data_IF_521048477118
#
_entry.id   IF_521048477118
#
_cell.length_a   1.000
_cell.length_b   1.000
_cell.length_c   1.000
_cell.angle_alpha   90.00
_cell.angle_beta   90.00
_cell.angle_gamma   90.00
#
_symmetry.space_group_name_H-M   'P 1'
#
loop_
_entity.id
_entity.type
_entity.pdbx_description
1 polymer ?
#
# COMPACT_ATOMS: atom_id res chain seq x y z
N UNK A 1 -24.04 -3.55 -17.02
CA UNK A 1 -23.88 -2.47 -16.32
C UNK A 1 -22.66 -2.19 -15.35
N UNK A 2 -21.54 -2.28 -15.97
CA UNK A 2 -20.29 -1.87 -15.18
C UNK A 2 -20.65 -0.87 -14.57
N UNK A 3 -20.68 -0.67 -13.31
CA UNK A 3 -20.74 0.44 -12.02
C UNK A 3 -19.52 0.88 -12.27
N UNK A 4 -19.71 2.48 -12.09
CA UNK A 4 -17.95 3.07 -11.94
C UNK A 4 -18.31 3.06 -10.45
N UNK A 5 -16.92 2.30 -10.19
CA UNK A 5 -16.55 2.18 -8.59
C UNK A 5 -16.68 2.95 -7.83
N UNK A 6 -17.20 2.97 -6.68
CA UNK A 6 -17.74 4.21 -5.66
C UNK A 6 -16.16 4.97 -5.20
N UNK A 7 -15.89 5.74 -4.98
CA UNK A 7 -14.67 6.68 -4.69
C UNK A 7 -15.22 7.26 -3.30
N UNK A 8 -14.93 6.99 -1.99
CA UNK A 8 -15.11 7.64 -0.53
C UNK A 8 -14.30 8.28 -0.46
N UNK A 9 -14.48 10.03 -0.17
CA UNK A 9 -13.60 10.21 0.61
C UNK A 9 -13.22 10.63 2.06
N UNK A 10 -12.50 9.85 2.69
CA UNK A 10 -12.60 9.99 4.53
C UNK A 10 -10.86 9.87 4.69
N UNK A 11 -10.82 11.02 5.92
CA UNK A 11 -10.08 11.46 6.54
C UNK A 11 -8.78 9.79 6.82
N UNK A 12 -8.51 10.28 6.89
CA UNK A 12 -6.46 8.90 7.51
C UNK A 12 -6.25 9.77 8.29
N UNK A 13 -5.98 9.14 9.42
CA UNK A 13 -5.52 9.44 10.84
C UNK A 13 -4.06 9.12 10.34
N UNK A 14 -2.40 10.16 10.84
CA UNK A 14 -1.58 9.56 10.57
C UNK A 14 -1.00 8.65 11.27
N UNK A 15 -0.42 7.60 10.46
CA UNK A 15 -0.12 6.42 10.98
C UNK A 15 1.25 5.45 10.89
N UNK A 16 1.75 5.62 11.92
CA UNK A 16 3.26 4.86 12.01
C UNK A 16 3.61 3.46 11.79
N UNK A 17 4.69 2.98 10.41
CA UNK A 17 4.36 2.14 10.02
C UNK A 17 5.88 1.32 10.15
N UNK A 18 5.12 -0.27 10.20
CA UNK A 18 6.86 -1.04 9.79
C UNK A 18 7.11 -1.21 8.44
N UNK A 19 7.79 -0.95 7.16
CA UNK A 19 8.23 -1.26 5.96
C UNK A 19 9.20 -1.57 5.24
N UNK A 20 9.00 -2.87 4.57
CA UNK A 20 10.47 -3.49 3.92
C UNK A 20 9.90 -2.71 2.44
N UNK A 21 10.75 -2.10 1.83
CA UNK A 21 11.04 -1.68 0.88
C UNK A 21 11.54 -2.30 -0.29
N UNK A 22 10.57 -2.41 -1.31
CA UNK A 22 10.62 -3.16 -2.58
C UNK A 22 11.50 -2.06 -3.48
N UNK A 23 12.75 -2.31 -4.49
CA UNK A 23 13.14 -2.01 -5.33
C UNK A 23 13.85 -2.62 -6.87
N UNK A 24 13.41 -1.99 -7.72
CA UNK A 24 13.80 -3.08 -9.12
C UNK A 24 12.58 -3.91 -9.25
N UNK A 25 12.87 -4.76 -10.21
CA UNK A 25 11.88 -5.76 -11.09
C UNK A 25 10.51 -5.99 -10.10
N UNK A 26 9.33 -5.81 -10.88
CA UNK A 26 8.02 -5.90 -9.83
C UNK A 26 8.01 -7.76 -10.02
N UNK A 27 8.37 -8.44 -10.74
CA UNK A 27 8.09 -10.15 -10.80
C UNK A 27 9.23 -10.32 -9.28
N UNK A 28 9.64 -9.77 -9.07
CA UNK A 28 10.66 -10.05 -7.86
C UNK A 28 10.25 -10.06 -6.44
N UNK A 29 8.76 -9.43 -6.52
CA UNK A 29 8.24 -8.99 -5.30
C UNK A 29 7.80 -9.60 -4.22
N UNK A 30 6.96 -11.05 -4.75
CA UNK A 30 6.86 -11.86 -4.55
C UNK A 30 8.32 -12.89 -3.40
N UNK A 31 9.41 -12.55 -3.65
CA UNK A 31 10.46 -12.49 -3.38
C UNK A 31 11.27 -11.72 -1.93
N UNK A 32 10.91 -10.18 -2.14
CA UNK A 32 11.61 -9.17 -1.51
C UNK A 32 10.43 -8.89 -0.31
N UNK A 33 9.16 -9.58 -0.16
CA UNK A 33 8.39 -9.53 0.80
C UNK A 33 8.49 -10.55 1.57
N UNK A 34 9.12 -11.55 1.75
CA UNK A 34 9.58 -12.80 2.43
C UNK A 34 10.10 -12.38 3.91
N UNK A 35 11.49 -11.14 3.78
CA UNK A 35 11.76 -10.91 4.84
C UNK A 35 10.52 -9.81 5.80
N UNK A 36 9.65 -9.05 5.06
CA UNK A 36 8.94 -8.61 6.05
C UNK A 36 7.41 -9.74 6.56
N UNK A 37 7.44 -10.86 5.93
CA UNK A 37 6.68 -11.86 6.59
C UNK A 37 7.29 -12.09 7.65
N UNK A 38 8.47 -12.47 7.91
CA UNK A 38 9.26 -13.46 8.78
C UNK A 38 9.17 -12.23 10.22
N UNK A 39 9.54 -10.76 9.68
CA UNK A 39 9.78 -10.15 10.54
C UNK A 39 8.64 -9.59 11.55
N UNK A 40 7.33 -9.57 10.55
CA UNK A 40 5.96 -9.78 11.82
C UNK A 40 5.45 -10.95 12.11
N UNK A 41 6.09 -12.09 12.08
CA UNK A 41 6.04 -13.38 12.87
C UNK A 41 7.19 -12.91 13.95
N UNK A 42 7.98 -12.68 14.18
CA UNK A 42 9.38 -12.11 15.21
C UNK A 42 8.71 -11.00 15.98
N UNK A 43 7.52 -10.54 15.10
CA UNK A 43 6.87 -9.31 16.41
C UNK A 43 5.74 -9.77 16.28
N UNK A 44 4.90 -10.52 16.36
CA UNK A 44 3.39 -10.91 16.67
C UNK A 44 2.54 -10.52 16.09
N UNK A 45 2.62 -9.74 14.50
CA UNK A 45 1.64 -8.54 14.18
C UNK A 45 1.39 -9.41 12.74
N UNK A 46 0.33 -10.18 12.69
CA UNK A 46 -0.67 -10.73 11.84
C UNK A 46 -1.57 -9.69 11.58
N UNK A 47 -1.79 -9.76 10.14
CA UNK A 47 -2.81 -8.84 9.41
C UNK A 47 -4.06 -8.97 10.37
N UNK A 48 -4.36 -9.48 10.88
CA UNK A 48 -5.34 -9.60 11.55
C UNK A 48 -5.24 -8.76 12.99
N UNK A 49 -4.53 -8.03 13.70
CA UNK A 49 -4.10 -7.25 14.36
C UNK A 49 -3.12 -6.35 14.39
N UNK A 50 -2.87 -5.79 12.93
CA UNK A 50 -1.95 -4.78 12.67
C UNK A 50 -2.34 -4.62 11.34
N UNK A 51 -3.03 -4.05 10.68
CA UNK A 51 -3.35 -3.04 9.35
C UNK A 51 -2.26 -2.95 8.35
N UNK A 52 -2.37 -3.69 7.34
CA UNK A 52 -1.12 -4.46 6.36
C UNK A 52 -1.63 -2.83 4.93
N UNK A 53 -0.79 -2.19 4.41
CA UNK A 53 -0.89 -0.85 3.96
C UNK A 53 0.62 -1.53 2.68
N UNK A 54 0.16 -1.36 1.40
CA UNK A 54 1.15 -1.45 0.47
C UNK A 54 0.83 -0.27 -0.51
N UNK A 55 2.41 0.66 -0.30
CA UNK A 55 2.25 1.83 -0.85
C UNK A 55 2.92 1.87 -2.34
N UNK A 56 2.51 2.37 -3.35
CA UNK A 56 2.83 2.02 -4.76
C UNK A 56 3.14 2.97 -5.16
N UNK A 57 4.38 4.07 -5.79
CA UNK A 57 4.92 5.40 -5.95
C UNK A 57 4.73 5.79 -7.39
N UNK A 58 5.13 4.45 -8.57
CA UNK A 58 4.92 4.95 -9.85
C UNK A 58 4.32 2.97 -10.55
N UNK A 59 3.20 3.27 -11.70
CA UNK A 59 2.53 2.64 -12.29
C UNK A 59 4.09 1.70 -13.13
N UNK A 60 4.01 0.16 -12.89
CA UNK A 60 5.07 -0.68 -13.30
C UNK A 60 5.24 -0.76 -15.04
N UNK A 61 4.10 -0.32 -15.62
CA UNK A 61 4.16 -0.37 -16.69
C UNK A 61 4.94 0.95 -17.39
N UNK A 62 5.15 2.07 -16.37
CA UNK A 62 5.35 3.25 -16.90
C UNK A 62 6.80 3.65 -17.06
N UNK A 63 6.88 2.71 -15.76
CA UNK A 63 8.45 2.90 -15.14
C UNK A 63 9.39 2.15 -15.61
N UNK A 64 10.42 1.98 -16.01
CA UNK A 64 11.61 1.06 -16.29
C UNK A 64 11.97 -0.11 -14.63
N UNK A 65 12.29 -1.32 -14.72
CA UNK A 65 11.86 -2.40 -14.13
C UNK A 65 13.17 -1.42 -13.05
N UNK A 66 14.38 -1.10 -13.01
CA UNK A 66 15.23 -0.63 -12.12
C UNK A 66 14.60 0.68 -11.14
N UNK A 67 13.40 1.29 -11.90
CA UNK A 67 13.12 2.05 -11.37
C UNK A 67 11.59 2.06 -10.38
N UNK A 68 11.03 0.67 -10.72
CA UNK A 68 9.78 0.22 -9.68
C UNK A 68 9.82 0.32 -8.25
N UNK A 69 9.18 0.91 -7.79
CA UNK A 69 9.18 1.15 -6.02
C UNK A 69 8.07 0.90 -5.73
N UNK A 70 8.05 0.09 -4.72
CA UNK A 70 6.73 -0.62 -3.72
C UNK A 70 6.98 -0.73 -2.04
N UNK A 71 6.79 -0.37 -1.54
CA UNK A 71 6.79 -0.64 -0.17
C UNK A 71 5.29 -1.70 0.49
N UNK A 72 5.99 -2.67 1.05
CA UNK A 72 5.01 -3.26 2.06
C UNK A 72 4.84 -2.86 3.85
N UNK A 73 4.06 -2.20 3.79
CA UNK A 73 4.17 -1.99 5.30
C UNK A 73 3.22 -2.46 6.47
N UNK A 74 3.03 -2.94 7.62
CA UNK A 74 2.11 -2.31 8.51
C UNK A 74 1.73 -1.61 9.99
N UNK A 75 0.85 -1.25 10.44
CA UNK A 75 0.84 -0.46 11.25
C UNK A 75 1.31 -0.98 12.52
N UNK A 76 2.48 0.25 13.56
CA UNK A 76 3.07 -0.30 14.44
C UNK A 76 2.77 1.02 15.52
N UNK A 77 2.66 0.65 17.00
CA UNK A 77 2.64 1.68 17.84
C UNK A 77 4.02 2.13 18.47
N UNK A 78 5.65 2.10 18.03
CA UNK A 78 6.51 2.14 18.66
C UNK A 78 7.28 1.75 17.55
N UNK A 79 8.43 2.39 17.04
CA UNK A 79 9.59 3.01 15.49
C UNK A 79 10.20 1.22 15.78
N UNK A 80 10.54 0.91 14.78
CA UNK A 80 10.73 -0.46 14.50
C UNK A 80 12.26 -0.49 14.92
N UNK A 81 12.94 -1.23 15.76
CA UNK A 81 14.10 -1.90 16.50
C UNK A 81 14.99 -2.47 15.29
N UNK A 82 16.29 -2.37 15.60
CA UNK A 82 17.81 -2.84 14.70
C UNK A 82 16.85 -3.67 14.74
N UNK A 83 17.50 -4.80 12.93
CA UNK A 83 16.78 -5.56 12.80
C UNK A 83 17.48 -6.17 11.53
N UNK A 84 18.04 -8.14 11.65
CA UNK A 84 18.64 -8.19 10.23
C UNK A 84 17.99 -7.99 8.91
N UNK A 85 16.70 -7.64 8.91
CA UNK A 85 15.22 -7.65 7.82
C UNK A 85 15.38 -7.14 6.99
N UNK A 86 16.40 -5.76 7.19
CA UNK A 86 16.10 -4.18 6.44
C UNK A 86 14.57 -3.49 6.82
N UNK A 87 13.63 -4.04 7.82
CA UNK A 87 12.44 -3.23 7.98
C UNK A 87 12.95 -1.82 9.01
N UNK A 88 12.25 -1.33 8.01
CA UNK A 88 12.49 0.20 8.65
C UNK A 88 11.05 1.18 9.03
N UNK A 89 11.19 1.98 9.70
CA UNK A 89 10.38 2.96 10.52
C UNK A 89 9.69 4.17 9.05
N UNK A 90 8.38 4.10 8.72
CA UNK A 90 8.03 5.34 8.18
C UNK A 90 6.80 6.06 8.93
N UNK A 91 6.50 6.47 8.37
CA UNK A 91 4.47 7.69 8.72
C UNK A 91 4.14 7.88 7.32
N UNK A 92 2.47 7.31 7.28
CA UNK A 92 1.52 7.76 6.19
C UNK A 92 1.22 8.97 6.95
N UNK A 93 1.64 9.92 6.33
CA UNK A 93 0.70 11.25 6.88
C UNK A 93 -0.72 11.50 7.04
N UNK A 94 -1.16 12.31 7.87
CA UNK A 94 -2.78 12.56 8.29
C UNK A 94 -3.20 13.35 6.69
N UNK A 95 -4.09 13.01 6.58
CA UNK A 95 -4.89 13.81 5.30
C UNK A 95 -6.50 13.28 4.65
N UNK A 96 -6.96 14.03 4.22
CA UNK A 96 -7.89 13.24 3.15
C UNK A 96 -7.62 12.30 2.12
N UNK A 97 -8.50 11.02 2.55
CA UNK A 97 -8.05 10.09 1.40
C UNK A 97 -9.18 9.82 0.05
N UNK A 98 -9.14 9.77 -1.14
CA UNK A 98 -10.08 8.98 -2.17
C UNK A 98 -9.64 7.79 -2.15
N UNK A 99 -10.39 6.82 -1.31
CA UNK A 99 -10.86 5.38 -0.91
C UNK A 99 -11.55 4.95 -1.96
N UNK A 100 -11.03 3.66 -2.67
CA UNK A 100 -11.81 2.75 -3.79
C UNK A 100 -11.64 1.31 -2.98
N UNK A 101 -12.85 0.96 -2.93
CA UNK A 101 -13.18 -0.84 -2.88
C UNK A 101 -12.61 -1.27 -4.11
N UNK A 102 -11.56 -2.19 -4.22
CA UNK A 102 -11.26 -2.62 -5.20
C UNK A 102 -11.75 -4.63 -4.81
N UNK A 103 -12.79 -4.78 -5.83
CA UNK A 103 -13.78 -5.84 -5.66
C UNK A 103 -13.20 -6.79 -7.30
N UNK A 104 -12.46 -7.83 -7.17
CA UNK A 104 -12.34 -8.38 -8.82
C UNK A 104 -10.87 -9.34 -8.00
N UNK A 105 -10.15 -9.72 -9.35
CA UNK A 105 -9.01 -10.50 -9.18
C UNK A 105 -7.69 -9.32 -9.66
N UNK A 106 -6.91 -9.56 -8.66
CA UNK A 106 -5.61 -8.48 -8.68
C UNK A 106 -4.92 -8.43 -10.27
N UNK A 107 -5.42 -8.69 -11.08
CA UNK A 107 -5.15 -8.96 -12.42
C UNK A 107 -5.67 -7.31 -12.94
N UNK A 108 -6.54 -6.94 -12.28
CA UNK A 108 -7.54 -6.00 -12.22
C UNK A 108 -7.45 -4.74 -11.34
N UNK A 109 -6.29 -4.71 -10.59
CA UNK A 109 -5.90 -4.08 -9.75
C UNK A 109 -5.16 -2.34 -10.39
N UNK A 110 -4.41 -2.58 -11.61
CA UNK A 110 -3.61 -1.76 -12.27
C UNK A 110 -5.03 -1.17 -13.05
N UNK A 111 -6.29 -1.16 -13.14
CA UNK A 111 -7.01 -0.43 -13.02
C UNK A 111 -7.62 0.91 -12.27
N UNK A 112 -7.94 0.02 -11.20
CA UNK A 112 -8.70 0.58 -10.02
C UNK A 112 -7.42 1.67 -9.64
N UNK A 113 -5.96 1.26 -9.65
CA UNK A 113 -4.97 2.08 -9.82
C UNK A 113 -5.09 2.93 -10.32
N UNK A 114 -5.30 2.88 -11.53
CA UNK A 114 -5.24 4.11 -12.57
C UNK A 114 -6.72 5.28 -12.69
N UNK A 115 -7.14 4.48 -12.34
CA UNK A 115 -8.97 5.30 -11.41
C UNK A 115 -8.55 6.27 -10.50
N UNK A 116 -7.50 6.12 -9.88
CA UNK A 116 -7.78 6.33 -8.56
C UNK A 116 -6.67 7.60 -8.46
N UNK A 117 -5.55 7.33 -9.20
CA UNK A 117 -4.50 8.41 -9.87
C UNK A 117 -5.14 9.68 -10.63
N UNK A 118 -6.15 8.89 -11.58
CA UNK A 118 -7.06 10.40 -12.60
C UNK A 118 -7.74 10.81 -11.81
N UNK A 119 -8.44 10.81 -10.53
CA UNK A 119 -9.14 10.93 -9.57
C UNK A 119 -8.34 12.18 -8.60
N UNK A 120 -7.22 11.72 -8.28
CA UNK A 120 -6.38 12.54 -7.44
C UNK A 120 -6.36 13.36 -8.30
N UNK A 121 -5.69 13.44 -9.70
CA UNK A 121 -5.16 14.65 -10.81
C UNK A 121 -6.71 15.63 -10.98
N UNK A 122 -7.54 15.40 -10.65
CA UNK A 122 -8.95 15.95 -11.13
C UNK A 122 -9.29 16.79 -9.80
N UNK A 123 -9.02 16.09 -8.87
CA UNK A 123 -9.23 16.93 -7.47
C UNK A 123 -8.08 17.23 -6.62
N UNK A 124 -7.42 18.17 -6.98
CA UNK A 124 -6.24 18.92 -6.16
C UNK A 124 -6.01 18.71 -4.84
N UNK A 125 -6.54 17.90 -4.23
CA UNK A 125 -6.53 18.29 -2.97
C UNK A 125 -6.56 17.16 -2.12
N UNK A 126 -6.40 15.71 -2.39
CA UNK A 126 -6.11 14.28 -1.86
C UNK A 126 -4.90 14.41 -2.20
N UNK A 127 -4.36 14.26 -0.35
CA UNK A 127 -2.71 13.58 -0.39
C UNK A 127 -2.55 12.26 -0.55
N UNK A 128 -3.06 11.47 -0.19
CA UNK A 128 -3.40 10.03 -0.54
C UNK A 128 -4.51 9.50 -1.06
N UNK A 129 -4.18 8.37 -1.90
CA UNK A 129 -5.54 7.47 -2.49
C UNK A 129 -5.30 6.31 -1.84
N UNK A 130 -6.31 5.62 -1.88
CA UNK A 130 -5.98 4.48 -1.27
C UNK A 130 -7.12 3.06 -1.96
N UNK A 131 -6.70 2.00 -2.15
CA UNK A 131 -7.37 0.60 -2.12
C UNK A 131 -7.83 -0.43 -1.03
N UNK A 132 -9.25 -0.54 -0.96
CA UNK A 132 -9.65 -1.81 0.45
C UNK A 132 -10.04 -2.81 -0.69
N UNK A 133 -9.48 -4.13 -0.25
CA UNK A 133 -9.51 -5.47 -1.14
C UNK A 133 -10.34 -5.88 -0.20
N UNK A 134 -11.53 -7.17 -0.89
CA UNK A 134 -12.44 -7.66 0.11
C UNK A 134 -12.24 -9.09 -0.09
N UNK A 135 -11.05 -9.84 -0.37
CA UNK A 135 -10.36 -10.75 -0.36
C UNK A 135 -9.34 -11.23 0.21
N UNK A 136 -8.84 -9.91 0.90
CA UNK A 136 -7.44 -10.45 1.34
C UNK A 136 -7.39 -9.37 3.02
N UNK A 137 -7.52 -10.23 3.54
CA UNK A 137 -7.09 -9.60 5.11
C UNK A 137 -6.63 -8.29 5.46
N UNK A 138 -8.15 -6.98 4.97
CA UNK A 138 -7.75 -5.72 5.54
C UNK A 138 -6.70 -4.77 4.88
N UNK A 139 -5.65 -6.01 3.58
CA UNK A 139 -5.13 -4.89 3.20
C UNK A 139 -5.28 -3.68 2.64
N UNK A 140 -4.66 -2.43 2.56
CA UNK A 140 -4.92 -1.03 2.26
C UNK A 140 -3.70 -1.02 0.91
N UNK A 141 -4.31 -0.30 -0.19
CA UNK A 141 -2.90 -0.28 -1.07
C UNK A 141 -3.49 1.56 -0.63
N UNK A 142 -1.84 2.25 -0.73
CA UNK A 142 -1.76 3.63 -0.53
C UNK A 142 -0.98 4.54 -1.79
N UNK A 143 -1.42 5.36 -1.87
CA UNK A 143 -0.34 6.29 -3.29
C UNK A 143 0.09 8.08 -2.49
N UNK A 144 1.51 7.67 -2.23
CA UNK A 144 1.60 9.22 -1.70
C UNK A 144 1.54 10.72 -3.01
#
# INVERSE_FOLDING_TARGET
MDTVPEVEITSFEETLIAVNEHRGDPRKLGTSIKPFIDWRRENNLPPSASQTFNLLYNDPNLVSADEYQFDIGCAIDSPVKENTLDVVTKRIPAGDCAVLRHIGSDDTLGISVNYLYVIRNLAAGFCISASRFSNLLGESVFFP
#
